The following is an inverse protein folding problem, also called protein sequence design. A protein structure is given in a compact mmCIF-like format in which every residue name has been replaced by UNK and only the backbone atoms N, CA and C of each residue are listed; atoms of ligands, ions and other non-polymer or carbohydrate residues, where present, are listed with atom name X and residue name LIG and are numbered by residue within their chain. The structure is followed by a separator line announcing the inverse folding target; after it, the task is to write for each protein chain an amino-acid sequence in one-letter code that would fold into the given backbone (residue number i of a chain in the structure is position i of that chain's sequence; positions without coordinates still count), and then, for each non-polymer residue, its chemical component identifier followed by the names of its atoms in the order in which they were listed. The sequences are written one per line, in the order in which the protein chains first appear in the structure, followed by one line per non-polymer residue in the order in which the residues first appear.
data_IF_574522600660
#
_entry.id   IF_574522600660
#
_cell.length_a   1.000
_cell.length_b   1.000
_cell.length_c   1.000
_cell.angle_alpha   90.00
_cell.angle_beta   90.00
_cell.angle_gamma   90.00
#
_symmetry.space_group_name_H-M   'P 1'
#
loop_
_entity.id
_entity.type
_entity.pdbx_description
1 polymer ?
#
# COMPACT_ATOMS: atom_id res chain seq x y z
N UNK A 1 0.17 -2.93 -19.48
CA UNK A 1 1.64 -3.31 -19.22
C UNK A 1 1.89 -3.87 -17.80
N UNK A 2 1.83 -4.92 -17.40
CA UNK A 2 2.07 -5.02 -15.74
C UNK A 2 3.48 -3.91 -15.56
N UNK A 3 3.03 -3.20 -14.55
CA UNK A 3 4.16 -2.67 -13.93
C UNK A 3 4.75 -3.65 -12.34
N UNK A 4 6.05 -3.48 -12.17
CA UNK A 4 6.46 -4.25 -10.79
C UNK A 4 5.62 -4.02 -9.63
N UNK A 5 4.92 -2.91 -9.30
CA UNK A 5 3.94 -3.02 -8.15
C UNK A 5 2.59 -3.23 -8.37
N UNK A 6 2.06 -3.69 -9.88
CA UNK A 6 1.07 -4.18 -9.78
C UNK A 6 0.92 -6.08 -9.80
N UNK A 7 2.42 -6.37 -9.92
CA UNK A 7 2.34 -7.74 -10.44
C UNK A 7 2.67 -7.87 -8.38
N UNK A 8 3.25 -7.17 -7.34
CA UNK A 8 3.69 -7.20 -6.08
C UNK A 8 2.31 -7.21 -5.46
N UNK A 9 1.75 -6.71 -5.98
CA UNK A 9 0.00 -6.31 -4.77
C UNK A 9 -0.78 -7.40 -5.09
N UNK A 10 -0.83 -7.77 -6.54
CA UNK A 10 -1.65 -8.94 -6.67
C UNK A 10 -1.36 -10.63 -5.87
N UNK A 11 0.02 -10.22 -5.06
CA UNK A 11 0.73 -11.42 -4.90
C UNK A 11 1.30 -11.19 -3.05
N UNK A 12 1.11 -9.76 -2.40
CA UNK A 12 1.47 -9.57 -1.33
C UNK A 12 -0.20 -9.94 -0.30
N UNK A 13 0.39 -10.68 0.26
CA UNK A 13 -0.45 -10.68 1.30
C UNK A 13 -1.35 -9.68 2.51
N UNK A 14 -2.78 -9.23 2.05
CA UNK A 14 -3.51 -8.31 3.22
C UNK A 14 -3.18 -8.65 4.52
N UNK A 15 -2.79 -7.18 5.52
CA UNK A 15 -2.65 -7.10 6.70
C UNK A 15 -0.91 -7.34 6.63
N UNK A 16 0.18 -7.23 5.47
CA UNK A 16 1.62 -6.81 5.26
C UNK A 16 1.96 -5.45 5.99
N UNK A 17 2.49 -4.80 6.34
CA UNK A 17 2.61 -3.54 6.84
C UNK A 17 4.12 -3.09 5.92
N UNK A 18 3.59 -2.49 5.02
CA UNK A 18 4.79 -1.45 3.94
C UNK A 18 5.09 -0.04 4.36
N UNK A 19 6.00 0.45 3.66
CA UNK A 19 6.24 1.54 3.02
C UNK A 19 6.50 1.73 1.73
N UNK A 20 5.92 2.82 1.45
CA UNK A 20 5.63 3.03 -0.39
C UNK A 20 6.25 4.32 -0.27
N UNK A 21 7.31 4.23 -1.56
CA UNK A 21 7.52 5.53 -2.47
C UNK A 21 6.91 5.77 -3.67
N UNK A 22 6.14 7.07 -4.06
CA UNK A 22 5.44 7.18 -4.67
C UNK A 22 5.95 7.99 -5.93
N UNK A 23 6.12 8.20 -7.06
CA UNK A 23 6.95 8.30 -8.29
C UNK A 23 7.02 9.84 -8.20
N UNK A 24 6.36 10.39 -7.46
CA UNK A 24 6.62 11.78 -6.80
C UNK A 24 7.75 12.02 -5.73
N UNK A 25 8.40 11.23 -5.38
CA UNK A 25 9.38 11.19 -3.87
C UNK A 25 8.49 10.89 -3.19
N UNK A 26 6.84 11.05 -3.07
CA UNK A 26 6.65 10.99 -1.60
C UNK A 26 6.28 9.58 -0.83
N UNK A 27 6.73 9.52 0.92
CA UNK A 27 6.79 8.32 1.00
C UNK A 27 5.44 8.42 1.98
N UNK A 28 4.55 7.37 1.81
CA UNK A 28 3.68 6.97 2.78
C UNK A 28 3.87 5.78 3.50
N UNK A 29 3.79 5.79 5.05
CA UNK A 29 4.13 4.09 5.29
C UNK A 29 4.81 4.97 6.87
N UNK A 30 5.12 4.00 8.29
CA UNK A 30 4.11 2.54 7.69
C UNK A 30 2.50 2.74 7.58
N UNK A 31 2.35 1.74 7.20
CA UNK A 31 0.40 1.48 6.81
C UNK A 31 0.79 -0.16 6.08
N UNK A 32 -0.53 -0.32 6.62
CA UNK A 32 -1.04 -2.21 6.65
C UNK A 32 -1.88 -2.16 5.20
N UNK A 33 -1.32 -3.03 4.11
CA UNK A 33 -1.95 -3.03 3.22
C UNK A 33 -3.19 -3.65 3.35
N UNK A 34 -4.45 -3.19 2.73
CA UNK A 34 -5.58 -3.60 3.08
C UNK A 34 -6.06 -4.39 1.84
N UNK A 35 -6.01 -3.95 0.59
CA UNK A 35 -6.81 -4.83 -0.17
C UNK A 35 -6.00 -3.86 -1.62
N UNK A 36 -6.09 -4.73 -3.31
CA UNK A 36 -5.53 -4.38 -4.51
C UNK A 36 -6.73 -4.45 -5.24
N UNK A 37 -7.30 -3.57 -5.79
CA UNK A 37 -8.61 -3.64 -7.02
C UNK A 37 -7.79 -3.94 -8.36
N UNK A 38 -7.50 -4.43 -8.99
CA UNK A 38 -7.08 -4.78 -10.38
C UNK A 38 -7.89 -3.58 -11.57
N UNK A 39 -9.19 -3.71 -11.35
CA UNK A 39 -10.11 -3.12 -12.16
C UNK A 39 -9.80 -1.94 -12.06
N UNK A 40 -9.90 -1.14 -10.84
CA UNK A 40 -9.20 0.11 -10.74
C UNK A 40 -7.81 0.98 -10.48
N UNK A 41 -7.02 0.06 -10.64
CA UNK A 41 -5.38 -0.07 -10.32
C UNK A 41 -5.50 0.24 -8.90
N UNK A 42 -6.45 0.38 -8.33
CA UNK A 42 -6.50 1.24 -7.06
C UNK A 42 -5.67 0.44 -5.52
N UNK A 43 -4.86 0.79 -5.07
CA UNK A 43 -4.35 -0.14 -3.42
C UNK A 43 -4.83 0.62 -2.47
N UNK A 44 -5.38 -0.14 -1.52
CA UNK A 44 -5.94 0.62 -0.19
C UNK A 44 -4.99 0.36 0.89
N UNK A 45 -4.30 1.12 1.48
CA UNK A 45 -3.78 1.15 2.89
C UNK A 45 -4.38 1.52 4.08
N UNK A 46 -4.13 1.37 5.00
CA UNK A 46 -4.66 1.94 6.35
C UNK A 46 -3.66 2.07 7.30
N UNK A 47 -3.36 3.82 7.45
CA UNK A 47 -2.36 4.34 8.46
C UNK A 47 -3.09 3.30 10.41
N UNK A 48 -1.95 2.85 11.03
CA UNK A 48 -2.33 2.40 11.86
C UNK A 48 -2.43 3.23 13.30
N UNK A 49 -3.42 4.00 13.68
CA UNK A 49 -3.98 4.87 14.63
C UNK A 49 -2.99 4.22 15.86
N UNK A 50 -2.55 4.99 16.97
CA UNK A 50 -1.17 4.71 18.38
C UNK A 50 -2.89 4.61 19.09
N UNK A 51 -3.59 5.19 19.21
CA UNK A 51 -4.70 5.86 20.33
C UNK A 51 -6.19 4.91 19.86
N UNK A 52 -6.68 4.70 21.06
CA UNK A 52 -7.93 3.52 21.37
C UNK A 52 -9.47 4.72 21.38
N UNK A 53 -10.15 4.55 20.51
CA UNK A 53 -10.55 3.90 19.60
C UNK A 53 -9.52 3.79 18.33
N UNK A 54 -9.17 3.25 17.83
CA UNK A 54 -7.89 3.31 16.36
C UNK A 54 -9.25 4.08 15.33
N UNK A 55 -8.69 4.67 15.23
CA UNK A 55 -9.62 5.76 13.49
C UNK A 55 -8.44 5.51 12.60
N UNK A 56 -8.59 4.22 12.06
CA UNK A 56 -7.31 4.47 10.97
C UNK A 56 -8.03 5.02 9.66
N UNK A 57 -6.13 6.02 9.34
CA UNK A 57 -7.15 6.91 8.23
C UNK A 57 -6.92 5.52 6.54
N UNK A 58 -7.51 5.80 6.39
CA UNK A 58 -7.67 5.09 4.44
C UNK A 58 -7.10 6.02 3.83
N UNK A 59 -6.26 5.19 3.48
CA UNK A 59 -5.26 6.01 2.00
C UNK A 59 -5.35 5.35 0.75
N UNK A 60 -6.22 5.57 -0.47
CA UNK A 60 -5.95 4.84 -1.67
C UNK A 60 -5.12 5.56 -2.69
N UNK A 61 -3.91 4.64 -3.06
CA UNK A 61 -3.50 5.25 -3.95
C UNK A 61 -3.21 4.30 -5.50
N UNK A 62 -3.11 4.94 -6.82
CA UNK A 62 -2.96 4.60 -7.99
C UNK A 62 -1.18 3.66 -8.16
N UNK A 63 -1.48 2.00 -8.11
CA UNK A 63 -0.57 1.23 -8.16
C UNK A 63 0.73 1.68 -9.30
N UNK A 64 0.19 2.45 -10.65
CA UNK A 64 0.70 3.01 -11.52
C UNK A 64 2.09 4.56 -10.38
N UNK A 65 1.45 4.64 -9.75
CA UNK A 65 2.17 5.94 -9.40
C UNK A 65 3.13 5.54 -8.34
N UNK A 66 3.16 3.78 -7.92
CA UNK A 66 4.04 3.62 -6.73
C UNK A 66 5.60 3.11 -7.70
N UNK A 67 6.26 3.68 -7.30
CA UNK A 67 7.82 3.73 -7.50
C UNK A 67 9.04 2.56 -6.93
N UNK A 68 8.64 2.22 -5.26
CA UNK A 68 9.17 0.95 -4.53
C UNK A 68 8.28 0.79 -3.71
N UNK A 69 8.22 0.09 -3.01
CA UNK A 69 7.65 -1.24 -2.02
C UNK A 69 8.92 -1.87 -0.88
N UNK A 70 8.59 -0.99 0.33
CA UNK A 70 9.80 -2.07 1.36
C UNK A 70 8.76 -2.34 2.43
N UNK A 71 8.56 -3.84 3.21
CA UNK A 71 8.18 -4.54 3.59
C UNK A 71 8.78 -5.59 4.06
N UNK A 72 8.51 -6.12 5.64
CA UNK A 72 9.46 -7.46 6.18
C UNK A 72 8.26 -8.61 5.45
N UNK A 73 9.17 -9.65 4.62
CA UNK A 73 8.69 -10.81 4.61
C UNK A 73 8.14 -11.66 5.89
N UNK A 74 7.18 -11.39 6.34
CA UNK A 74 6.49 -12.81 7.29
C UNK A 74 6.75 -14.36 6.95
#
# INVERSE_FOLDING_TARGET
MLNFADYLFRHLLEGTVVTVTMDSGQIIGPVVFVQYTPATQAVMFEEQGTISPPTGTIINVDVNKIESVSYEAQ
#
